data_IF_539964224824
#
_entry.id   IF_539964224824
#
_cell.length_a   1.000
_cell.length_b   1.000
_cell.length_c   1.000
_cell.angle_alpha   90.00
_cell.angle_beta   90.00
_cell.angle_gamma   90.00
#
_symmetry.space_group_name_H-M   'P 1'
#
loop_
_entity.id
_entity.type
_entity.pdbx_description
1 polymer ?
#
# COMPACT_ATOMS: atom_id res chain seq x y z
N UNK A 1 -15.01 -1.98 -1.78
CA UNK A 1 -14.09 -2.24 -3.30
C UNK A 1 -13.08 -2.61 -2.33
N UNK A 2 -12.07 -3.39 -3.04
CA UNK A 2 -11.04 -4.70 -2.11
C UNK A 2 -10.22 -3.15 -2.47
N UNK A 3 -8.79 -3.36 -1.02
CA UNK A 3 -7.63 -2.78 -1.24
C UNK A 3 -7.02 -3.10 -2.64
N UNK A 4 -6.98 -4.37 -3.06
CA UNK A 4 -5.65 -4.61 -4.11
C UNK A 4 -6.30 -3.91 -5.45
N UNK A 5 -8.02 -3.87 -5.50
CA UNK A 5 -8.71 -3.27 -6.99
C UNK A 5 -7.82 -1.36 -6.64
N UNK A 6 -8.09 -0.72 -5.49
CA UNK A 6 -8.10 0.40 -5.42
C UNK A 6 -6.11 0.78 -4.94
N UNK A 7 -5.45 -0.30 -4.96
CA UNK A 7 -3.74 -0.42 -4.96
C UNK A 7 -3.29 -0.23 -6.84
N UNK A 8 -4.16 -1.08 -7.93
CA UNK A 8 -4.08 -0.79 -9.41
C UNK A 8 -4.59 0.61 -9.78
N UNK A 9 -5.72 1.10 -9.49
CA UNK A 9 -6.31 2.51 -10.29
C UNK A 9 -5.47 3.30 -9.67
N UNK A 10 -4.70 3.02 -8.12
CA UNK A 10 -4.38 4.50 -7.49
C UNK A 10 -4.92 5.51 -6.72
N UNK A 11 -6.00 4.66 -6.22
CA UNK A 11 -7.64 5.41 -5.32
C UNK A 11 -7.13 4.82 -3.95
N UNK A 12 -5.85 3.97 -3.59
CA UNK A 12 -5.88 3.40 -2.22
C UNK A 12 -5.31 4.79 -1.34
N UNK A 13 -6.19 4.83 0.12
CA UNK A 13 -6.25 5.67 1.10
C UNK A 13 -4.46 5.58 1.19
N UNK A 14 -3.62 6.10 0.29
CA UNK A 14 -2.37 6.82 0.73
C UNK A 14 -1.92 8.02 0.73
N UNK A 15 -1.37 8.16 1.59
CA UNK A 15 -1.44 9.63 2.13
C UNK A 15 -1.07 10.63 0.14
N UNK A 16 -0.68 10.34 -0.58
CA UNK A 16 -0.41 10.90 -2.24
C UNK A 16 -1.92 11.31 -2.56
N UNK A 17 -2.91 10.04 -2.61
CA UNK A 17 -4.04 10.32 -3.42
C UNK A 17 -5.19 10.96 -2.08
N UNK A 18 -4.30 10.97 -0.78
CA UNK A 18 -5.46 11.25 0.31
C UNK A 18 -4.93 13.14 -0.25
N UNK A 19 -3.62 13.25 -0.23
CA UNK A 19 -3.40 14.91 -0.60
C UNK A 19 -4.08 15.53 -1.80
N UNK A 20 -4.25 15.06 -2.85
CA UNK A 20 -4.62 14.84 -3.56
C UNK A 20 -6.21 15.37 -3.62
N UNK A 21 -7.41 14.47 -3.16
CA UNK A 21 -8.53 14.98 -2.63
C UNK A 21 -8.72 15.58 -1.39
N UNK A 22 -7.76 16.84 -1.35
CA UNK A 22 -7.57 17.05 0.15
C UNK A 22 -8.53 16.72 1.34
N UNK A 23 -8.25 15.27 1.44
CA UNK A 23 -8.41 14.21 2.67
C UNK A 23 -7.20 14.26 3.54
N UNK A 24 -5.99 14.73 3.26
CA UNK A 24 -5.02 14.76 4.21
C UNK A 24 -3.70 16.13 3.67
N UNK A 25 -3.60 16.43 5.37
CA UNK A 25 -2.80 18.25 5.11
C UNK A 25 -1.88 17.52 4.42
N UNK A 26 -0.53 16.16 4.26
CA UNK A 26 0.33 16.27 3.39
C UNK A 26 0.14 15.02 2.88
N UNK A 27 1.27 15.08 1.35
CA UNK A 27 0.95 13.55 0.87
C UNK A 27 2.60 12.70 1.52
N UNK A 28 3.21 13.08 2.70
CA UNK A 28 4.49 12.09 2.92
C UNK A 28 3.78 11.04 3.88
N UNK A 29 4.79 10.25 4.13
CA UNK A 29 4.33 8.90 4.43
C UNK A 29 4.43 9.10 5.97
N UNK A 30 3.52 8.85 6.93
CA UNK A 30 3.50 8.88 8.20
C UNK A 30 4.38 7.77 8.56
N UNK A 31 4.93 6.37 7.89
CA UNK A 31 5.13 5.60 8.47
C UNK A 31 6.96 5.73 8.42
N UNK A 32 7.68 6.45 7.39
CA UNK A 32 8.79 6.30 7.39
C UNK A 32 9.16 7.90 6.97
N UNK A 33 8.66 9.16 6.92
CA UNK A 33 8.63 10.67 6.78
C UNK A 33 8.89 10.87 5.47
N UNK A 34 8.55 9.79 4.31
CA UNK A 34 9.03 9.92 3.03
C UNK A 34 8.07 11.06 2.17
N UNK A 35 8.52 11.76 1.29
CA UNK A 35 8.13 13.15 1.02
C UNK A 35 6.43 12.80 0.28
N UNK A 36 6.16 11.53 -0.66
CA UNK A 36 5.38 11.00 -1.08
C UNK A 36 5.15 9.22 -0.26
N UNK A 37 3.63 9.42 0.07
CA UNK A 37 3.61 8.26 0.38
C UNK A 37 2.61 7.56 -1.21
N UNK A 38 3.39 6.86 -2.20
CA UNK A 38 2.61 6.47 -3.72
C UNK A 38 2.13 5.11 -3.44
N UNK A 39 1.56 4.44 -4.30
CA UNK A 39 1.42 2.90 -4.25
C UNK A 39 2.83 2.50 -3.99
N UNK A 40 4.38 2.85 -5.18
CA UNK A 40 5.66 2.34 -5.53
C UNK A 40 5.97 2.24 -4.22
N UNK A 41 6.21 3.40 -3.10
CA UNK A 41 6.45 3.44 -2.00
C UNK A 41 6.15 2.92 -1.14
N UNK A 42 4.97 2.18 -0.63
CA UNK A 42 3.99 1.60 -0.08
C UNK A 42 4.71 0.04 -0.21
N UNK A 43 4.51 -0.52 -1.25
CA UNK A 43 4.44 -1.52 -1.53
C UNK A 43 6.29 -2.30 -2.01
N UNK A 44 7.19 -1.01 -2.58
CA UNK A 44 8.22 -1.50 -2.94
C UNK A 44 9.57 -0.73 -1.57
N UNK A 45 9.46 0.17 -1.60
CA UNK A 45 10.20 1.36 -1.04
C UNK A 45 10.43 1.56 0.60
N UNK A 46 9.25 1.27 0.96
CA UNK A 46 8.64 1.90 2.37
C UNK A 46 9.69 1.29 3.35
N UNK A 47 10.36 2.01 4.19
CA UNK A 47 11.48 1.18 5.29
C UNK A 47 10.71 0.69 6.39
N UNK A 48 9.69 1.28 6.51
CA UNK A 48 8.31 0.75 7.99
C UNK A 48 7.70 -0.38 7.48
N UNK A 49 7.71 -1.03 6.30
CA UNK A 49 7.15 -2.26 5.81
C UNK A 49 8.23 -3.35 5.37
N UNK A 50 9.51 -3.21 5.87
CA UNK A 50 10.81 -3.84 5.05
C UNK A 50 10.61 -5.05 5.58
N UNK A 51 10.24 -5.63 6.62
CA UNK A 51 9.46 -7.07 7.03
C UNK A 51 8.70 -7.94 6.50
N UNK A 52 7.41 -7.39 5.73
CA UNK A 52 6.21 -7.47 4.64
C UNK A 52 6.72 -7.98 3.56
N UNK A 53 7.59 -6.76 3.26
CA UNK A 53 8.41 -6.76 1.53
C UNK A 53 9.21 -7.90 1.92
N UNK A 54 9.91 -8.33 2.72
CA UNK A 54 11.24 -9.49 2.49
C UNK A 54 10.43 -10.50 2.55
N UNK A 55 8.95 -11.08 3.38
CA UNK A 55 8.62 -12.43 3.08
C UNK A 55 7.72 -11.88 1.29
N UNK A 56 7.50 -11.40 0.97
CA UNK A 56 6.67 -10.92 0.12
C UNK A 56 8.20 -11.09 -0.99
N UNK A 57 8.97 -11.01 -0.90
CA UNK A 57 10.14 -10.94 -1.83
C UNK A 57 10.90 -12.54 -1.87
N UNK A 58 11.34 -13.04 -1.06
CA UNK A 58 10.79 -14.84 -1.03
C UNK A 58 10.01 -15.50 -1.54
N UNK A 59 8.97 -14.82 -1.50
CA UNK A 59 7.86 -15.55 -2.30
C UNK A 59 7.63 -15.32 -3.54
N UNK A 60 7.91 -14.39 -4.50
CA UNK A 60 7.92 -13.70 -5.92
C UNK A 60 9.24 -13.70 -6.14
N UNK A 61 10.61 -13.43 -5.85
CA UNK A 61 12.08 -13.85 -5.96
C UNK A 61 12.09 -12.29 -6.89
N UNK A 62 12.72 -12.03 -8.31
CA UNK A 62 12.92 -11.73 -8.84
C UNK A 62 11.52 -10.34 -9.50
N UNK A 63 10.19 -10.96 -9.64
CA UNK A 63 9.08 -10.45 -9.66
C UNK A 63 8.70 -9.55 -8.32
N UNK A 64 9.14 -9.37 -7.80
CA UNK A 64 8.36 -8.63 -6.38
C UNK A 64 9.42 -7.19 -6.79
N UNK A 65 10.04 -7.16 -7.50
CA UNK A 65 10.85 -5.94 -7.89
C UNK A 65 9.33 -4.89 -9.04
N UNK A 66 8.69 -5.28 -9.72
CA UNK A 66 7.99 -5.11 -10.75
C UNK A 66 6.63 -4.84 -10.13
N UNK A 67 6.13 -3.42 -10.02
CA UNK A 67 5.02 -3.13 -9.08
C UNK A 67 3.76 -3.60 -10.73
N UNK A 68 4.03 -3.57 -11.25
CA UNK A 68 3.29 -4.39 -12.66
C UNK A 68 2.86 -5.32 -12.62
N UNK A 69 4.06 -6.61 -12.11
CA UNK A 69 3.60 -8.39 -11.86
C UNK A 69 3.19 -8.33 -10.86
N UNK A 70 3.43 -7.23 -9.74
CA UNK A 70 2.68 -7.82 -8.56
C UNK A 70 0.99 -7.21 -8.43
N UNK A 71 0.43 -6.37 -9.21
CA UNK A 71 -0.77 -5.94 -9.33
C UNK A 71 -1.46 -6.22 -10.51
N UNK A 72 -0.72 -7.27 -11.39
CA UNK A 72 -1.45 -7.82 -12.47
C UNK A 72 -1.49 -9.46 -13.20
N UNK A 73 -0.81 -9.92 -12.49
CA UNK A 73 -0.53 -11.28 -11.97
C UNK A 73 -1.14 -12.24 -10.89
N UNK A 74 -1.50 -12.86 -10.95
CA UNK A 74 -2.22 -14.00 -9.70
C UNK A 74 -1.49 -14.09 -8.74
N UNK A 75 0.01 -14.78 -9.18
CA UNK A 75 1.07 -15.19 -7.68
C UNK A 75 1.36 -13.44 -7.01
N UNK A 76 1.49 -12.56 -7.78
CA UNK A 76 1.51 -11.46 -7.35
C UNK A 76 0.29 -10.77 -6.65
N UNK A 77 -0.52 -10.76 -6.94
CA UNK A 77 -2.01 -10.24 -5.76
C UNK A 77 -2.22 -10.94 -4.57
N UNK A 78 -1.84 -12.47 -4.68
CA UNK A 78 -1.45 -13.06 -3.87
C UNK A 78 -1.08 -12.65 -2.41
N UNK A 79 0.43 -12.17 -3.06
CA UNK A 79 1.24 -11.77 -2.24
C UNK A 79 1.23 -10.44 -1.79
N UNK A 80 0.23 -10.08 -2.74
CA UNK A 80 0.15 -8.31 -2.22
C UNK A 80 -0.92 -8.12 -1.06
N UNK A 81 -1.77 -9.38 -1.62
CA UNK A 81 -2.70 -9.50 -0.54
C UNK A 81 -2.19 -9.53 1.16
N UNK A 82 -1.51 -10.79 1.06
CA UNK A 82 -0.75 -11.14 2.11
C UNK A 82 -0.18 -9.84 2.51
N UNK A 83 0.85 -8.95 2.34
CA UNK A 83 1.54 -7.90 2.28
C UNK A 83 0.69 -7.01 2.99
N UNK A 84 -0.53 -6.58 2.34
CA UNK A 84 -1.39 -5.25 3.07
C UNK A 84 -2.32 -6.06 3.98
N UNK A 85 -2.85 -7.62 4.44
CA UNK A 85 -3.17 -7.72 5.59
C UNK A 85 -2.31 -7.86 6.58
N UNK A 86 -0.92 -7.72 6.81
CA UNK A 86 0.00 -7.71 7.91
C UNK A 86 0.78 -6.75 8.30
N UNK A 87 0.63 -5.64 6.76
CA UNK A 87 1.17 -4.41 7.30
C UNK A 87 -0.03 -3.45 8.15
N UNK A 88 -1.24 -4.03 8.46
CA UNK A 88 -2.15 -3.38 8.62
C UNK A 88 -2.79 -1.92 8.33
N UNK A 89 -2.20 -1.71 7.73
CA UNK A 89 -2.44 -0.15 7.30
C UNK A 89 -3.86 0.31 6.40
N UNK A 90 -4.30 -0.95 5.63
CA UNK A 90 -5.79 -0.47 5.63
C UNK A 90 -6.50 -1.65 6.32
N UNK A 91 -6.25 -2.18 8.06
CA UNK A 91 -7.31 -2.39 8.91
C UNK A 91 -8.60 -2.13 9.10
N UNK A 92 -8.75 -0.73 8.84
CA UNK A 92 -9.73 0.05 9.35
C UNK A 92 -10.44 0.72 8.55
N UNK A 93 -11.22 0.23 7.18
CA UNK A 93 -11.79 1.04 6.56
C UNK A 93 -13.68 0.71 7.24
N UNK A 94 -13.44 0.65 8.60
CA UNK A 94 -14.75 0.47 9.20
C UNK A 94 -14.64 1.25 10.42
N UNK A 95 -14.10 2.41 10.93
CA UNK A 95 -14.17 3.76 11.85
C UNK A 95 -14.76 4.56 10.99
N UNK A 96 -16.30 4.75 10.58
CA UNK A 96 -17.15 6.17 10.87
C UNK A 96 -16.33 6.73 11.60
N UNK A 97 -15.93 7.94 11.42
CA UNK A 97 -15.31 9.28 12.83
C UNK A 97 -17.15 9.76 13.07
N UNK A 98 -17.78 9.19 14.04
CA UNK A 98 -18.73 9.82 14.53
C UNK A 98 -18.45 11.50 14.76
N UNK A 99 -18.60 12.23 14.06
CA UNK A 99 -18.66 13.65 14.03
C UNK A 99 -19.40 13.59 15.45
N UNK A 100 -18.64 14.24 16.77
CA UNK A 100 -19.42 15.13 17.78
C UNK A 100 -19.23 16.59 17.32
#
# INVERSE_FOLDING_TARGET
MSALVQLRIGHAPLNKHLHRINCAESAACDACNAPFESVRHFVLDCPAYAEQRWSMRLRLRRDAQSLSKLLYTQPGLDAVAKFVATSGRFRNTHVVPSRR
#
